data_IF_184622753024
#
_entry.id   IF_184622753024
#
_cell.length_a   1.000
_cell.length_b   1.000
_cell.length_c   1.000
_cell.angle_alpha   90.00
_cell.angle_beta   90.00
_cell.angle_gamma   90.00
#
_symmetry.space_group_name_H-M   'P 1'
#
loop_
_entity.id
_entity.type
_entity.pdbx_description
1 polymer ?
#
# COMPACT_ATOMS: atom_id res chain seq x y z
N UNK A 1 34.08 3.81 17.96
CA UNK A 1 33.91 4.11 16.12
C UNK A 1 33.54 3.43 15.81
N UNK A 2 33.30 1.90 15.83
CA UNK A 2 32.65 0.56 15.67
C UNK A 2 31.16 0.35 15.28
N UNK A 3 30.90 0.97 16.98
CA UNK A 3 29.55 0.25 17.41
C UNK A 3 28.26 1.07 16.84
N UNK A 4 28.15 1.94 15.63
CA UNK A 4 27.61 2.72 14.93
C UNK A 4 26.77 1.81 13.60
N UNK A 5 27.78 1.29 13.43
CA UNK A 5 27.81 0.23 11.93
C UNK A 5 27.04 -0.86 12.67
N UNK A 6 27.49 -1.37 13.58
CA UNK A 6 26.78 -2.63 14.36
C UNK A 6 25.38 -2.55 14.65
N UNK A 7 25.12 -1.81 15.04
CA UNK A 7 23.52 -1.13 15.38
C UNK A 7 22.67 -0.87 14.83
N UNK A 8 23.35 -0.27 13.20
CA UNK A 8 22.47 -0.33 12.04
C UNK A 8 22.66 -1.72 11.10
N UNK A 9 23.91 -2.48 10.91
CA UNK A 9 23.75 -3.81 10.53
C UNK A 9 22.87 -4.76 11.09
N UNK A 10 22.76 -4.84 12.53
CA UNK A 10 21.84 -5.29 13.32
C UNK A 10 20.36 -5.26 12.78
N UNK A 11 19.33 -4.54 12.40
CA UNK A 11 18.35 -4.47 12.47
C UNK A 11 18.03 -4.43 10.91
N UNK A 12 19.34 -3.87 9.75
CA UNK A 12 19.26 -3.21 8.31
C UNK A 12 19.42 -5.09 7.77
N UNK A 13 20.45 -5.51 8.42
CA UNK A 13 20.72 -6.93 7.94
C UNK A 13 19.63 -8.05 8.30
N UNK A 14 18.92 -8.21 9.32
CA UNK A 14 18.21 -9.37 9.44
C UNK A 14 16.87 -8.67 8.45
N UNK A 15 16.57 -7.68 8.16
CA UNK A 15 15.50 -7.39 7.22
C UNK A 15 15.61 -7.81 6.01
N UNK A 16 16.78 -7.52 5.85
CA UNK A 16 17.51 -8.11 4.29
C UNK A 16 17.19 -9.65 4.28
N UNK A 17 18.06 -10.39 5.45
CA UNK A 17 17.92 -11.43 5.31
C UNK A 17 16.31 -12.07 5.45
N UNK A 18 15.32 -11.47 6.14
CA UNK A 18 14.21 -12.07 6.35
C UNK A 18 13.40 -12.05 4.80
N UNK A 19 13.95 -10.52 3.80
CA UNK A 19 13.37 -10.12 2.70
C UNK A 19 14.04 -11.09 1.82
N UNK A 20 14.82 -11.55 1.81
CA UNK A 20 15.49 -12.69 1.10
C UNK A 20 14.90 -14.08 1.18
N UNK A 21 14.63 -14.61 2.27
CA UNK A 21 13.88 -15.87 2.89
C UNK A 21 12.59 -15.38 1.79
N UNK A 22 11.83 -14.63 2.26
CA UNK A 22 10.53 -14.51 1.79
C UNK A 22 10.25 -14.17 0.27
N UNK A 23 11.45 -13.29 -0.57
CA UNK A 23 12.07 -13.53 -1.91
C UNK A 23 12.34 -14.67 -2.19
N UNK A 24 12.22 -16.37 -1.57
CA UNK A 24 12.79 -17.49 -2.26
C UNK A 24 11.44 -17.68 -1.76
N UNK A 25 10.68 -18.22 -0.87
CA UNK A 25 9.63 -18.89 -0.91
C UNK A 25 8.16 -18.28 -1.69
N UNK A 26 8.46 -17.02 -1.79
CA UNK A 26 7.20 -16.33 -3.01
C UNK A 26 8.06 -16.06 -4.34
N UNK A 27 9.10 -16.23 -3.94
CA UNK A 27 9.64 -15.61 -5.77
C UNK A 27 9.67 -14.10 -5.83
N UNK A 28 10.77 -13.53 -6.91
CA UNK A 28 10.82 -12.47 -7.48
C UNK A 28 9.74 -11.96 -8.16
N UNK A 29 8.97 -12.22 -8.70
CA UNK A 29 7.55 -11.99 -9.65
C UNK A 29 6.54 -11.43 -8.33
N UNK A 30 6.18 -12.74 -7.48
CA UNK A 30 4.94 -12.56 -7.21
C UNK A 30 4.58 -11.71 -6.33
N UNK A 31 5.55 -11.37 -5.36
CA UNK A 31 5.47 -9.66 -3.99
C UNK A 31 5.00 -8.56 -5.44
N UNK A 32 5.85 -8.24 -6.50
CA UNK A 32 5.42 -7.67 -7.38
C UNK A 32 3.72 -7.35 -8.00
N UNK A 33 3.47 -8.49 -8.27
CA UNK A 33 2.31 -8.81 -8.69
C UNK A 33 1.37 -8.86 -7.79
N UNK A 34 0.83 -9.25 -6.62
CA UNK A 34 0.18 -9.45 -5.57
C UNK A 34 0.50 -7.55 -5.29
N UNK A 35 1.41 -6.51 -5.09
CA UNK A 35 1.24 -5.16 -4.79
C UNK A 35 0.42 -4.79 -5.89
N UNK A 36 0.70 -5.05 -7.12
CA UNK A 36 -0.05 -3.98 -8.65
C UNK A 36 -1.44 -4.85 -8.30
N UNK A 37 -2.02 -6.02 -7.89
CA UNK A 37 -3.13 -6.13 -8.02
C UNK A 37 -3.80 -5.34 -6.45
N UNK A 38 -3.18 -5.45 -5.12
CA UNK A 38 -3.71 -4.90 -3.78
C UNK A 38 -4.08 -3.22 -4.56
N UNK A 39 -2.67 -2.38 -5.30
CA UNK A 39 -2.91 -0.71 -5.26
C UNK A 39 -4.04 -0.92 -6.55
N UNK A 40 -4.59 -1.84 -7.44
CA UNK A 40 -5.51 -1.91 -8.03
C UNK A 40 -6.73 -1.80 -7.64
N UNK A 41 -7.13 -2.61 -6.79
CA UNK A 41 -8.20 -2.75 -6.00
C UNK A 41 -8.52 -1.39 -4.93
N UNK A 42 -7.36 -1.13 -4.35
CA UNK A 42 -7.24 0.32 -3.54
C UNK A 42 -7.58 1.51 -3.98
N UNK A 43 -7.21 1.96 -5.28
CA UNK A 43 -7.15 2.81 -6.35
C UNK A 43 -9.23 2.49 -6.53
N UNK A 44 -9.56 1.37 -7.25
CA UNK A 44 -10.86 1.62 -7.69
C UNK A 44 -12.29 1.66 -6.55
N UNK A 45 -11.69 1.31 -5.05
CA UNK A 45 -12.29 1.74 -4.23
C UNK A 45 -12.14 2.61 -3.40
N UNK A 46 -11.11 3.46 -3.47
CA UNK A 46 -10.87 5.12 -3.27
C UNK A 46 -11.82 5.56 -4.31
N UNK A 47 -11.95 5.13 -5.63
CA UNK A 47 -12.99 5.96 -6.56
C UNK A 47 -14.42 5.66 -6.68
N UNK A 48 -14.81 4.45 -6.22
CA UNK A 48 -16.23 4.15 -6.20
C UNK A 48 -16.28 4.94 -4.95
N UNK A 49 -15.52 5.31 -3.64
CA UNK A 49 -16.01 5.98 -2.63
C UNK A 49 -16.42 7.45 -3.00
N UNK A 50 -15.25 7.76 -3.40
CA UNK A 50 -15.60 9.29 -4.12
C UNK A 50 -16.73 9.80 -5.12
N UNK A 51 -17.28 8.03 -5.65
CA UNK A 51 -18.03 9.07 -6.67
C UNK A 51 -19.55 8.79 -5.85
N UNK A 52 -19.53 8.12 -4.65
CA UNK A 52 -20.80 8.45 -3.86
C UNK A 52 -20.79 9.53 -3.40
N UNK A 53 -19.95 9.88 -2.52
CA UNK A 53 -19.29 11.02 -1.34
C UNK A 53 -19.92 12.50 -2.45
N UNK A 54 -19.30 12.52 -4.11
CA UNK A 54 -19.77 13.26 -4.92
C UNK A 54 -21.13 13.18 -5.41
N UNK A 55 -21.91 12.41 -5.49
CA UNK A 55 -23.12 11.82 -5.78
C UNK A 55 -24.43 12.63 -4.64
N UNK A 56 -23.87 12.11 -3.40
CA UNK A 56 -24.57 12.63 -2.12
C UNK A 56 -24.55 14.18 -2.25
N UNK A 57 -23.30 14.78 -2.12
CA UNK A 57 -23.12 15.96 -2.15
C UNK A 57 -23.98 16.84 -3.46
N UNK A 58 -24.39 16.16 -4.70
CA UNK A 58 -24.84 16.71 -5.90
C UNK A 58 -26.38 16.70 -5.20
N UNK A 59 -26.80 15.81 -4.74
CA UNK A 59 -28.34 15.30 -4.85
C UNK A 59 -28.65 16.41 -3.33
N UNK A 60 -27.66 16.52 -2.37
CA UNK A 60 -28.04 17.36 -1.40
C UNK A 60 -27.82 19.53 -1.60
N UNK A 61 -27.08 19.34 -2.43
CA UNK A 61 -27.23 20.71 -3.40
C UNK A 61 -27.92 20.99 -3.99
N UNK A 62 -29.25 20.04 -4.43
CA UNK A 62 -30.22 19.90 -5.32
C UNK A 62 -31.42 20.12 -4.85
N UNK A 63 -31.76 19.63 -3.21
CA UNK A 63 -32.33 19.70 -2.34
C UNK A 63 -32.22 20.74 -1.62
N UNK A 64 -31.41 21.69 -1.17
CA UNK A 64 -30.92 23.16 -0.48
C UNK A 64 -31.23 24.23 -1.57
N UNK A 65 -31.40 24.42 -3.10
CA UNK A 65 -31.53 25.15 -4.15
C UNK A 65 -33.06 25.40 -4.21
N UNK A 66 -34.24 24.42 -3.81
CA UNK A 66 -35.10 25.12 -3.84
C UNK A 66 -36.12 25.60 -3.02
#
# INVERSE_FOLDING_TARGET
>A
MLNLITLWALGTGEIILIALVVLLIFGGKKIPELMRGLGKGVSQFKKGVKDVDDEINSTLKDMEGK
#
